data_IF_482744190707
#
_entry.id   IF_482744190707
#
_cell.length_a   1.000
_cell.length_b   1.000
_cell.length_c   1.000
_cell.angle_alpha   90.00
_cell.angle_beta   90.00
_cell.angle_gamma   90.00
#
_symmetry.space_group_name_H-M   'P 1'
#
loop_
_entity.id
_entity.type
_entity.pdbx_description
1 polymer ?
#
# COMPACT_ATOMS: atom_id res chain seq x y z
N UNK A 1 10.30 -22.47 -17.45
CA UNK A 1 11.16 -22.55 -16.28
C UNK A 1 11.64 -21.12 -16.02
N UNK A 2 11.67 -20.60 -14.63
CA UNK A 2 11.96 -19.23 -13.95
C UNK A 2 13.30 -19.81 -14.25
N UNK A 3 14.23 -19.05 -15.12
CA UNK A 3 15.74 -19.19 -14.93
C UNK A 3 16.40 -18.68 -13.67
N UNK A 4 16.94 -19.40 -12.58
CA UNK A 4 17.38 -19.04 -11.49
C UNK A 4 18.25 -18.30 -11.88
N UNK A 5 18.16 -17.01 -11.90
CA UNK A 5 19.49 -16.34 -12.20
C UNK A 5 20.06 -16.12 -10.88
N UNK A 6 20.81 -15.96 -10.84
CA UNK A 6 21.77 -15.94 -9.48
C UNK A 6 21.50 -14.36 -9.10
N UNK A 7 21.07 -13.58 -9.95
CA UNK A 7 20.61 -12.09 -9.48
C UNK A 7 19.47 -12.14 -9.15
N UNK A 8 18.82 -12.96 -9.51
CA UNK A 8 17.13 -13.07 -9.11
C UNK A 8 17.49 -13.64 -7.33
N UNK A 9 18.40 -14.44 -7.12
CA UNK A 9 18.25 -15.09 -6.05
C UNK A 9 18.98 -13.66 -4.97
N UNK A 10 20.12 -13.62 -5.33
CA UNK A 10 20.52 -12.00 -4.74
C UNK A 10 19.68 -10.95 -4.01
N UNK A 11 18.32 -10.80 -5.53
CA UNK A 11 17.80 -9.59 -4.97
C UNK A 11 16.64 -10.07 -3.97
N UNK A 12 16.17 -11.41 -4.09
CA UNK A 12 15.08 -12.37 -2.84
C UNK A 12 16.31 -12.02 -1.23
N UNK A 13 17.76 -12.73 -1.17
CA UNK A 13 17.98 -12.46 -0.28
C UNK A 13 18.19 -11.15 0.37
N UNK A 14 18.69 -9.96 -0.70
CA UNK A 14 18.78 -8.93 -0.27
C UNK A 14 17.22 -8.16 0.71
N UNK A 15 16.68 -8.81 -0.21
CA UNK A 15 14.70 -8.02 -0.12
C UNK A 15 14.63 -9.18 2.06
N UNK A 16 14.61 -9.92 1.55
CA UNK A 16 14.60 -10.90 3.11
C UNK A 16 15.63 -10.11 4.25
N UNK A 17 17.04 -9.69 4.28
CA UNK A 17 17.86 -8.78 5.26
C UNK A 17 17.22 -7.46 5.31
N UNK A 18 16.55 -6.82 4.24
CA UNK A 18 15.77 -5.98 4.92
C UNK A 18 14.44 -5.91 5.46
N UNK A 19 13.47 -6.89 5.82
CA UNK A 19 12.54 -7.33 6.39
C UNK A 19 13.02 -7.54 7.57
N UNK A 20 14.25 -8.61 7.85
CA UNK A 20 14.07 -8.87 8.67
C UNK A 20 15.03 -7.77 9.73
N UNK A 21 15.60 -7.05 9.11
CA UNK A 21 16.48 -5.47 9.75
C UNK A 21 15.41 -4.47 10.26
N UNK A 22 14.06 -4.65 9.54
CA UNK A 22 12.49 -3.86 9.57
C UNK A 22 12.02 -4.29 10.73
N UNK A 23 11.98 -5.29 11.59
CA UNK A 23 11.55 -5.82 12.65
C UNK A 23 9.74 -6.48 11.65
N UNK A 24 10.13 -7.14 10.77
CA UNK A 24 8.67 -8.33 10.31
C UNK A 24 10.15 -9.28 10.37
N UNK A 25 9.75 -10.12 11.82
CA UNK A 25 10.26 -11.50 11.52
C UNK A 25 9.65 -12.79 11.11
N UNK A 26 7.81 -12.19 11.27
CA UNK A 26 7.17 -13.22 10.94
C UNK A 26 7.25 -13.45 9.14
N UNK A 27 7.19 -14.50 8.34
CA UNK A 27 7.52 -14.58 6.90
C UNK A 27 5.69 -14.64 6.57
N UNK A 28 5.14 -15.22 7.50
CA UNK A 28 3.69 -14.87 6.73
C UNK A 28 3.19 -13.58 6.91
N UNK A 29 3.23 -12.82 7.48
CA UNK A 29 3.10 -10.89 7.99
C UNK A 29 3.66 -10.12 6.08
N UNK A 30 5.43 -10.92 6.51
CA UNK A 30 6.02 -10.40 5.16
C UNK A 30 5.38 -10.65 4.05
N UNK A 31 5.00 -11.72 3.74
CA UNK A 31 4.57 -12.24 2.30
C UNK A 31 3.09 -11.40 1.98
N UNK A 32 2.28 -11.25 3.42
CA UNK A 32 1.15 -10.40 3.17
C UNK A 32 1.55 -8.91 2.90
N UNK A 33 2.49 -8.42 3.21
CA UNK A 33 3.27 -7.01 3.00
C UNK A 33 3.73 -7.17 1.45
N UNK A 34 4.51 -8.20 0.68
CA UNK A 34 5.12 -8.26 -0.37
C UNK A 34 4.06 -8.71 -1.20
N UNK A 35 2.39 -9.25 -1.17
CA UNK A 35 1.46 -9.07 -1.81
C UNK A 35 0.56 -8.07 -1.97
N UNK A 36 0.80 -7.08 -0.88
CA UNK A 36 -0.26 -6.27 -0.85
C UNK A 36 0.50 -4.89 -1.94
N UNK A 37 1.74 -4.97 -1.84
CA UNK A 37 2.96 -4.21 -2.84
C UNK A 37 2.80 -4.10 -4.60
N UNK A 38 2.89 -5.90 -4.40
CA UNK A 38 2.57 -6.23 -6.09
C UNK A 38 1.25 -5.91 -6.29
N UNK A 39 0.23 -6.12 -5.63
CA UNK A 39 -1.23 -5.70 -5.92
C UNK A 39 -1.25 -4.51 -6.35
N UNK A 40 -0.66 -3.38 -5.70
CA UNK A 40 -0.89 -2.18 -5.55
C UNK A 40 -0.21 -1.37 -6.88
N UNK A 41 0.88 -2.03 -7.30
CA UNK A 41 2.02 -1.94 -8.49
C UNK A 41 1.05 -2.35 -9.83
N UNK A 42 0.74 -3.22 -9.64
CA UNK A 42 -0.30 -3.85 -10.65
C UNK A 42 -1.64 -3.39 -11.48
N UNK A 43 -2.32 -2.66 -10.24
CA UNK A 43 -3.48 -1.95 -10.54
C UNK A 43 -3.55 -0.66 -10.92
N UNK A 44 -2.13 0.34 -10.58
CA UNK A 44 -1.62 1.01 -11.10
C UNK A 44 -0.96 1.35 -12.25
N UNK A 45 -0.10 0.06 -12.71
CA UNK A 45 -0.25 -0.20 -14.31
C UNK A 45 -0.97 -0.29 -14.86
N UNK A 46 -2.07 -1.43 -14.64
CA UNK A 46 -3.48 -1.42 -15.40
C UNK A 46 -3.92 0.08 -15.71
N UNK A 47 -4.03 0.36 -14.49
CA UNK A 47 -5.13 1.82 -14.74
C UNK A 47 -4.56 2.57 -15.72
N UNK A 48 -3.06 2.92 -15.58
CA UNK A 48 -2.22 3.52 -16.90
C UNK A 48 -2.88 3.23 -18.16
N UNK A 49 -2.00 2.03 -18.52
CA UNK A 49 -2.96 1.68 -20.04
C UNK A 49 -3.94 1.69 -20.00
N UNK A 50 -5.42 1.65 -19.10
CA UNK A 50 -6.20 2.08 -19.47
C UNK A 50 -6.61 3.37 -20.04
N UNK A 51 -6.43 4.24 -19.37
CA UNK A 51 -6.05 5.71 -19.73
C UNK A 51 -5.43 6.07 -20.90
N UNK A 52 -4.13 5.24 -21.48
CA UNK A 52 -3.34 5.54 -22.25
C UNK A 52 -3.95 4.92 -23.84
N UNK A 53 -4.69 4.23 -23.24
CA UNK A 53 -5.30 3.13 -24.44
C UNK A 53 -7.13 3.98 -24.87
N UNK A 54 -7.18 4.32 -23.69
CA UNK A 54 -8.57 5.47 -23.92
C UNK A 54 -8.42 6.78 -24.85
N UNK A 55 -7.20 7.61 -23.98
CA UNK A 55 -6.23 8.26 -24.87
C UNK A 55 -6.38 8.48 -26.47
N UNK A 56 -6.03 7.26 -26.85
CA UNK A 56 -5.59 6.85 -28.67
C UNK A 56 -6.93 6.11 -28.73
N UNK A 57 -8.06 5.72 -28.21
CA UNK A 57 -9.29 5.27 -28.96
C UNK A 57 -10.35 6.28 -29.12
N UNK A 58 -10.15 7.58 -28.40
CA UNK A 58 -11.07 8.72 -28.01
C UNK A 58 -12.20 8.41 -26.92
N UNK A 59 -12.12 7.45 -26.36
CA UNK A 59 -12.95 7.00 -25.03
C UNK A 59 -13.18 7.08 -24.44
N UNK A 60 -13.95 7.44 -23.09
CA UNK A 60 -14.47 8.11 -22.20
C UNK A 60 -13.58 7.08 -21.05
N UNK A 61 -12.68 7.14 -20.54
CA UNK A 61 -12.60 6.44 -19.12
C UNK A 61 -11.95 7.00 -17.85
N UNK A 62 -12.64 6.62 -17.24
CA UNK A 62 -12.62 7.46 -15.23
C UNK A 62 -11.60 6.48 -14.79
N UNK A 63 -10.36 7.12 -13.96
CA UNK A 63 -9.34 6.57 -13.77
C UNK A 63 -10.13 5.48 -11.96
N UNK A 64 -9.71 4.40 -11.81
CA UNK A 64 -10.06 3.91 -10.60
C UNK A 64 -9.38 4.86 -9.11
N UNK A 65 -8.82 5.78 -9.93
CA UNK A 65 -7.93 6.56 -8.86
C UNK A 65 -8.29 8.15 -8.81
N UNK A 66 -9.40 8.29 -9.40
CA UNK A 66 -10.01 9.58 -9.02
C UNK A 66 -11.47 9.67 -8.07
N UNK A 67 -11.04 11.00 -7.49
CA UNK A 67 -11.87 11.14 -6.66
C UNK A 67 -11.62 11.37 -5.17
N UNK A 68 -11.95 11.16 -4.03
CA UNK A 68 -11.23 11.08 -2.87
C UNK A 68 -11.88 9.89 -2.14
N UNK A 69 -10.87 9.01 -1.23
CA UNK A 69 -11.47 8.07 -0.13
C UNK A 69 -11.25 8.46 1.01
N UNK A 70 -12.63 8.38 1.84
CA UNK A 70 -12.51 8.11 3.23
C UNK A 70 -12.22 7.08 3.91
N UNK A 71 -11.70 6.77 4.54
CA UNK A 71 -11.14 5.50 5.59
C UNK A 71 -12.47 5.10 6.45
N UNK A 72 -13.07 3.99 5.79
CA UNK A 72 -13.96 3.26 7.03
C UNK A 72 -14.34 3.84 8.35
N UNK A 73 -13.42 3.97 9.11
CA UNK A 73 -13.28 4.15 10.49
C UNK A 73 -13.78 5.87 10.82
N UNK A 74 -13.56 6.44 10.02
CA UNK A 74 -13.83 8.09 10.19
C UNK A 74 -15.36 8.35 8.84
N UNK A 75 -15.82 7.12 8.55
CA UNK A 75 -17.47 7.46 7.63
C UNK A 75 -18.20 8.03 8.77
N UNK A 76 -18.36 7.21 10.10
CA UNK A 76 -19.19 7.79 10.79
C UNK A 76 -18.83 8.19 11.66
N UNK A 77 -18.02 9.61 11.71
CA UNK A 77 -17.72 10.32 12.02
C UNK A 77 -18.68 11.72 11.78
N UNK A 78 -19.01 13.21 12.81
CA UNK A 78 -19.31 13.87 12.85
C UNK A 78 -19.09 14.73 11.55
N UNK A 79 -17.55 14.72 10.84
CA UNK A 79 -16.96 15.60 9.66
C UNK A 79 -15.93 14.27 8.93
N UNK A 80 -16.52 13.68 8.29
CA UNK A 80 -16.13 12.34 7.33
C UNK A 80 -14.81 13.11 6.41
N UNK A 81 -14.92 13.95 5.58
CA UNK A 81 -14.65 14.88 4.78
C UNK A 81 -13.06 15.21 5.20
N UNK A 82 -13.14 15.41 6.28
CA UNK A 82 -11.29 15.96 7.40
C UNK A 82 -10.71 14.64 6.91
N UNK A 83 -11.35 13.39 6.73
CA UNK A 83 -10.10 12.27 6.81
C UNK A 83 -10.04 11.85 5.11
N UNK A 84 -10.95 12.84 4.47
CA UNK A 84 -11.09 12.56 2.73
C UNK A 84 -9.36 12.55 2.08
N UNK A 85 -9.19 11.61 1.50
CA UNK A 85 -7.92 11.57 1.17
C UNK A 85 -7.89 11.41 -0.30
N UNK A 86 -7.13 11.69 -1.19
CA UNK A 86 -7.18 12.04 -2.47
C UNK A 86 -6.56 10.49 -2.84
N UNK A 87 -7.88 9.91 -4.34
CA UNK A 87 -7.44 8.70 -4.56
C UNK A 87 -5.91 8.43 -5.23
N UNK A 88 -5.71 9.56 -5.58
CA UNK A 88 -4.20 9.74 -6.42
C UNK A 88 -2.97 9.55 -5.83
N UNK A 89 -2.91 9.74 -4.76
CA UNK A 89 -2.09 9.45 -3.67
C UNK A 89 -1.52 8.07 -3.20
N UNK A 90 -2.74 7.33 -3.48
CA UNK A 90 -2.90 6.02 -3.07
C UNK A 90 -2.75 5.45 -4.22
N UNK A 91 -1.96 5.72 -5.65
CA UNK A 91 -1.39 5.19 -6.58
C UNK A 91 0.20 4.93 -6.28
N UNK A 92 0.51 3.46 -6.24
CA UNK A 92 2.24 2.96 -5.78
C UNK A 92 3.25 4.37 -6.78
N UNK A 93 2.93 5.07 -7.40
CA UNK A 93 4.15 5.88 -8.54
C UNK A 93 4.37 6.90 -7.22
N UNK A 94 3.17 7.43 -6.07
CA UNK A 94 3.22 8.34 -5.31
C UNK A 94 3.86 7.56 -4.33
N UNK A 95 3.21 6.24 -3.78
CA UNK A 95 4.11 5.56 -3.12
C UNK A 95 5.37 5.37 -2.69
N UNK A 96 5.83 5.20 -3.74
CA UNK A 96 7.44 4.55 -3.77
C UNK A 96 8.19 6.13 -3.76
N UNK A 97 7.82 7.24 -3.50
CA UNK A 97 8.19 8.33 -2.82
C UNK A 97 8.20 8.70 -1.38
N UNK A 98 7.10 8.29 -1.17
CA UNK A 98 7.26 8.70 0.62
C UNK A 98 8.03 7.99 1.51
N UNK A 99 8.66 8.75 2.42
CA UNK A 99 9.38 7.82 3.83
C UNK A 99 8.11 7.10 4.27
N UNK A 100 8.87 5.72 5.35
CA UNK A 100 8.44 4.66 5.49
C UNK A 100 7.51 4.79 6.35
N UNK A 101 7.65 6.39 6.97
CA UNK A 101 6.96 7.28 8.41
C UNK A 101 5.61 7.57 7.99
N UNK A 102 5.85 8.07 6.70
CA UNK A 102 4.66 8.68 5.96
C UNK A 102 3.53 8.21 4.97
N UNK A 103 3.76 6.74 4.79
CA UNK A 103 2.98 5.57 3.97
C UNK A 103 2.39 4.94 5.04
N UNK A 104 2.38 4.87 6.61
CA UNK A 104 2.08 4.42 7.66
C UNK A 104 0.46 5.32 7.98
N UNK A 105 1.04 6.36 8.15
CA UNK A 105 -0.21 7.44 7.89
C UNK A 105 -1.27 7.51 6.95
N UNK A 106 -0.49 7.26 6.20
CA UNK A 106 -1.59 6.93 4.50
C UNK A 106 -2.25 6.14 4.51
N UNK A 107 -1.49 5.12 4.65
CA UNK A 107 -2.63 3.91 4.55
C UNK A 107 -3.37 3.33 5.06
N UNK A 108 -3.59 4.06 6.49
CA UNK A 108 -4.50 3.45 7.40
C UNK A 108 -4.29 2.54 8.35
N UNK A 109 -2.62 2.07 8.12
CA UNK A 109 -1.93 0.78 8.30
C UNK A 109 -1.72 1.39 9.80
N UNK A 110 -2.38 2.08 10.57
CA UNK A 110 -1.96 1.61 12.59
C UNK A 110 -3.36 0.12 12.70
N UNK A 111 -2.60 -0.64 12.73
CA UNK A 111 -2.64 -2.35 13.75
C UNK A 111 -2.71 -0.98 14.82
N UNK A 112 -3.34 -1.30 15.72
CA UNK A 112 -3.25 -1.02 17.20
C UNK A 112 -2.57 -2.18 17.67
N UNK A 113 -1.05 -1.78 17.57
CA UNK A 113 -0.40 -2.47 19.08
C UNK A 113 -0.85 -1.81 20.22
N UNK A 114 -1.60 -1.56 20.52
CA UNK A 114 -1.91 -0.84 21.93
C UNK A 114 -2.15 -1.86 22.35
N UNK A 115 -1.00 -2.99 23.36
CA UNK A 115 -1.29 -3.39 24.45
C UNK A 115 -1.86 -2.82 25.54
N UNK A 116 -3.19 -3.33 26.10
CA UNK A 116 -3.50 -2.73 27.60
C UNK A 116 -2.89 -3.09 28.50
N UNK A 117 -1.36 -1.90 28.80
CA UNK A 117 -1.00 -2.21 30.01
C UNK A 117 -2.14 -2.65 31.51
N UNK A 118 -1.60 -3.28 31.91
CA UNK A 118 -1.92 -3.30 33.61
C UNK A 118 -3.15 -2.73 34.31
N UNK A 119 -4.13 -3.14 34.29
CA UNK A 119 -5.05 -3.46 35.24
C UNK A 119 -5.02 -3.76 37.10
N UNK A 120 -4.17 -2.51 37.26
CA UNK A 120 -3.94 -2.85 38.47
C UNK A 120 -5.34 -2.32 39.26
N UNK A 121 -5.62 -2.94 40.52
CA UNK A 121 -6.54 -2.17 41.26
C UNK A 121 -8.26 -2.68 41.27
N UNK A 122 -8.53 -3.29 41.96
CA UNK A 122 -9.48 -3.34 43.21
C UNK A 122 -9.68 -4.89 43.43
#
# INVERSE_FOLDING_TARGET
>A
MLQNSPELKSKIDQLWNKFWSGGISNPLTAIEQITYLLFMKRLDDLDRNRQSSAEFTGESYVSKFEGTWIPPEYRTQSEPDKFAIDRRTLRWSEFKHMQAEEMLQHSGCQIPLSSPSTRSGT
#
